data_IF_494445848014
#
_entry.id   IF_494445848014
#
_cell.length_a   1.000
_cell.length_b   1.000
_cell.length_c   1.000
_cell.angle_alpha   90.00
_cell.angle_beta   90.00
_cell.angle_gamma   90.00
#
_symmetry.space_group_name_H-M   'P 1'
#
loop_
_entity.id
_entity.type
_entity.pdbx_description
1 polymer ?
#
# COMPACT_ATOMS: atom_id res chain seq x y z
N UNK A 1 -5.59 14.10 -8.17
CA UNK A 1 -4.61 12.62 -8.85
C UNK A 1 -4.16 12.03 -9.91
N UNK A 2 -5.00 11.93 -11.18
CA UNK A 2 -4.49 11.92 -12.53
C UNK A 2 -3.37 12.78 -13.09
N UNK A 3 -3.52 14.06 -12.43
CA UNK A 3 -2.08 15.09 -12.41
C UNK A 3 -0.75 14.48 -12.17
N UNK A 4 -0.94 14.04 -10.67
CA UNK A 4 0.16 13.43 -10.20
C UNK A 4 0.29 12.10 -10.88
N UNK A 5 -0.50 11.71 -11.23
CA UNK A 5 0.24 10.10 -11.86
C UNK A 5 0.84 10.46 -13.24
N UNK A 6 0.50 11.18 -14.24
CA UNK A 6 1.25 12.19 -15.51
C UNK A 6 2.19 13.22 -14.80
N UNK A 7 2.65 13.64 -13.84
CA UNK A 7 3.67 13.95 -13.15
C UNK A 7 4.92 13.14 -12.70
N UNK A 8 4.39 12.17 -12.19
CA UNK A 8 5.36 10.79 -12.04
C UNK A 8 5.87 10.06 -13.56
N UNK A 9 4.81 10.06 -14.42
CA UNK A 9 5.13 9.27 -15.02
C UNK A 9 6.21 10.28 -16.15
N UNK A 10 6.07 11.39 -16.26
CA UNK A 10 7.09 12.36 -17.14
C UNK A 10 8.26 11.95 -16.39
N UNK A 11 8.31 12.06 -15.15
CA UNK A 11 9.80 12.06 -14.25
C UNK A 11 10.23 10.69 -14.53
N UNK A 12 9.23 9.56 -14.52
CA UNK A 12 10.22 8.24 -14.58
C UNK A 12 10.86 8.12 -16.23
N UNK A 13 9.93 9.17 -17.55
CA UNK A 13 10.21 9.42 -18.71
C UNK A 13 11.51 9.87 -18.94
N UNK A 14 11.61 10.66 -18.02
CA UNK A 14 13.35 11.70 -17.98
C UNK A 14 14.06 10.88 -16.98
N UNK A 15 13.84 9.74 -16.25
CA UNK A 15 14.92 9.08 -15.93
C UNK A 15 15.53 9.79 -14.50
N UNK A 16 14.19 10.41 -13.75
CA UNK A 16 14.41 11.22 -12.75
C UNK A 16 14.21 10.40 -11.82
N UNK A 17 13.00 10.51 -12.00
CA UNK A 17 12.24 9.01 -11.15
C UNK A 17 13.04 7.35 -11.01
N UNK A 18 13.00 6.91 -10.25
CA UNK A 18 13.56 5.86 -10.11
C UNK A 18 12.81 4.64 -9.44
N UNK A 19 11.68 3.92 -10.43
CA UNK A 19 11.12 3.15 -9.72
C UNK A 19 11.14 2.03 -9.48
N UNK A 20 10.57 0.74 -8.59
CA UNK A 20 11.25 -0.22 -8.15
C UNK A 20 10.78 -1.32 -8.91
N UNK A 21 11.52 -2.32 -9.27
CA UNK A 21 11.83 -3.36 -9.63
C UNK A 21 11.03 -4.83 -8.52
N UNK A 22 9.70 -5.34 -8.69
CA UNK A 22 9.59 -6.43 -7.96
C UNK A 22 10.51 -7.90 -8.03
N UNK A 23 10.64 -7.88 -9.39
CA UNK A 23 10.92 -9.59 -10.42
C UNK A 23 12.11 -9.10 -10.98
N UNK A 24 13.00 -9.40 -11.27
CA UNK A 24 14.33 -9.63 -12.18
C UNK A 24 13.76 -8.99 -13.84
N UNK A 25 12.84 -9.48 -13.96
CA UNK A 25 11.51 -9.42 -15.13
C UNK A 25 10.49 -8.82 -15.82
N UNK A 26 9.88 -8.50 -14.21
CA UNK A 26 8.82 -7.62 -13.24
C UNK A 26 8.73 -6.31 -14.12
N UNK A 27 7.52 -6.16 -13.50
CA UNK A 27 7.10 -4.18 -14.17
C UNK A 27 7.66 -3.51 -13.14
N UNK A 28 8.21 -2.39 -13.63
CA UNK A 28 8.65 -0.75 -12.70
C UNK A 28 7.24 -0.41 -12.11
N UNK A 29 7.35 -0.78 -10.93
CA UNK A 29 6.35 0.48 -10.06
C UNK A 29 6.88 1.34 -9.36
N UNK A 30 5.87 2.50 -9.57
CA UNK A 30 6.37 3.70 -9.12
C UNK A 30 4.90 4.29 -8.03
N UNK A 31 3.56 3.53 -8.00
CA UNK A 31 3.03 3.80 -7.28
C UNK A 31 1.60 3.51 -7.21
N UNK A 32 1.51 3.55 -6.26
CA UNK A 32 -0.42 2.39 -6.17
C UNK A 32 -1.13 3.44 -5.32
N UNK A 33 -2.38 4.00 -5.98
CA UNK A 33 -3.30 4.72 -5.77
C UNK A 33 -4.99 4.12 -5.53
N UNK A 34 -5.78 4.39 -4.16
CA UNK A 34 -7.01 3.91 -4.35
C UNK A 34 -7.53 5.07 -3.51
N UNK A 35 -8.25 5.55 -4.02
CA UNK A 35 -9.15 6.73 -3.72
C UNK A 35 -8.73 7.68 -2.77
N UNK A 36 -8.07 8.15 -1.38
CA UNK A 36 -7.29 8.85 -0.91
C UNK A 36 -6.11 8.35 -0.20
N UNK A 37 -6.01 6.88 -0.40
CA UNK A 37 -4.71 6.45 -0.04
C UNK A 37 -3.96 6.65 -1.12
N UNK A 38 -2.62 7.01 -1.38
CA UNK A 38 -1.50 6.78 -1.83
C UNK A 38 -0.07 5.91 -1.71
N UNK A 39 0.18 5.01 -2.08
CA UNK A 39 1.70 4.74 -1.91
C UNK A 39 2.22 4.94 -3.11
N UNK A 40 3.68 5.50 -2.67
CA UNK A 40 4.49 5.66 -3.91
C UNK A 40 5.98 4.88 -3.60
N UNK A 41 6.77 4.65 -4.69
CA UNK A 41 7.71 3.22 -4.18
C UNK A 41 8.78 3.79 -5.29
N UNK A 42 10.08 4.06 -4.68
CA UNK A 42 11.79 4.71 -5.18
C UNK A 42 12.36 4.10 -4.80
N UNK A 43 13.68 4.31 -5.41
CA UNK A 43 15.18 4.26 -4.96
C UNK A 43 14.90 4.40 -3.77
N UNK A 44 15.71 3.67 -2.33
CA UNK A 44 16.01 4.78 -1.24
C UNK A 44 17.33 5.20 -1.46
N UNK A 45 17.04 6.90 -2.00
CA UNK A 45 18.38 7.58 -1.99
C UNK A 45 17.48 8.98 -1.54
N UNK A 46 18.67 9.86 -1.51
CA UNK A 46 18.24 11.44 -0.65
C UNK A 46 17.78 12.02 -2.39
N UNK A 47 18.24 11.68 -4.05
CA UNK A 47 17.90 12.03 -4.60
C UNK A 47 16.23 11.89 -4.88
N UNK A 48 16.40 10.89 -4.68
CA UNK A 48 14.72 10.27 -4.97
C UNK A 48 13.96 11.26 -4.00
N UNK A 49 14.09 11.19 -2.75
CA UNK A 49 13.79 12.24 -1.52
C UNK A 49 12.98 13.32 -1.86
N UNK A 50 13.97 14.33 -2.76
CA UNK A 50 13.79 15.68 -3.72
C UNK A 50 12.81 15.57 -4.76
N UNK A 51 13.04 14.84 -5.48
CA UNK A 51 11.88 14.59 -6.67
C UNK A 51 10.49 14.09 -6.47
N UNK A 52 10.78 13.24 -5.18
CA UNK A 52 8.79 12.92 -5.27
C UNK A 52 8.67 14.33 -4.38
N UNK A 53 9.13 14.62 -3.45
CA UNK A 53 8.73 15.87 -2.84
C UNK A 53 8.40 17.03 -3.69
N UNK A 54 9.21 17.32 -4.36
CA UNK A 54 8.98 18.28 -5.88
C UNK A 54 7.93 17.82 -6.51
N UNK A 55 7.66 16.48 -7.08
CA UNK A 55 6.53 15.82 -7.47
C UNK A 55 5.27 16.78 -6.49
N UNK A 56 4.86 16.18 -5.38
CA UNK A 56 3.76 16.21 -4.48
C UNK A 56 3.69 17.89 -4.23
N UNK A 57 4.73 18.73 -3.89
CA UNK A 57 4.44 20.43 -3.96
C UNK A 57 3.77 20.51 -5.24
N UNK A 58 4.34 20.35 -6.51
CA UNK A 58 3.88 20.49 -7.45
C UNK A 58 2.28 20.48 -7.77
N UNK A 59 2.02 19.38 -7.29
CA UNK A 59 0.80 18.80 -7.34
C UNK A 59 0.01 19.01 -6.40
N UNK A 60 0.30 19.47 -5.28
CA UNK A 60 -0.21 20.32 -3.90
C UNK A 60 -0.58 21.79 -4.18
N UNK A 61 0.00 22.63 -4.54
CA UNK A 61 0.35 23.84 -5.24
C UNK A 61 -1.14 23.98 -6.62
N UNK A 62 -1.06 22.98 -7.27
CA UNK A 62 -1.79 23.12 -8.33
C UNK A 62 -3.47 22.68 -7.87
N UNK A 63 -3.43 21.47 -7.02
CA UNK A 63 -4.97 21.22 -6.49
C UNK A 63 -5.35 21.78 -5.10
N UNK A 64 -4.72 22.63 -4.65
CA UNK A 64 -4.98 23.44 -3.30
C UNK A 64 -5.01 22.86 -2.27
N UNK A 65 -4.20 21.42 -2.37
CA UNK A 65 -4.17 20.43 -0.95
C UNK A 65 -2.76 19.72 -0.48
N UNK A 66 -2.76 19.07 0.90
CA UNK A 66 -1.68 19.51 1.37
C UNK A 66 -1.56 18.10 1.88
N UNK A 67 0.16 17.33 1.56
CA UNK A 67 0.37 16.44 2.45
C UNK A 67 0.27 16.59 3.60
N UNK A 68 -0.31 15.92 4.24
CA UNK A 68 -0.29 15.21 5.49
C UNK A 68 0.87 14.33 6.62
N UNK A 69 1.38 15.34 7.09
CA UNK A 69 2.86 14.97 7.73
C UNK A 69 2.58 13.85 8.88
N UNK A 70 1.30 14.00 10.00
CA UNK A 70 1.06 13.05 10.50
C UNK A 70 0.36 11.65 9.87
N UNK A 71 0.35 11.73 8.94
CA UNK A 71 -0.38 10.21 8.38
C UNK A 71 0.42 9.65 7.44
N UNK A 72 1.17 10.63 6.58
CA UNK A 72 2.66 9.88 5.98
C UNK A 72 3.63 9.66 6.28
N UNK A 73 3.65 7.91 6.25
CA UNK A 73 4.75 6.98 6.94
C UNK A 73 5.94 6.91 5.92
N UNK A 74 7.05 6.46 6.13
CA UNK A 74 7.86 6.00 5.31
C UNK A 74 8.68 4.77 5.65
N UNK A 75 8.03 3.83 4.82
CA UNK A 75 9.30 2.35 5.56
C UNK A 75 10.44 1.87 4.41
N UNK A 76 11.46 1.04 4.83
CA UNK A 76 12.48 1.14 4.12
C UNK A 76 12.75 -0.59 3.82
N UNK A 77 13.20 -0.74 3.03
CA UNK A 77 13.54 -2.26 2.82
C UNK A 77 14.82 -2.82 3.47
N UNK A 78 14.63 -3.45 3.91
CA UNK A 78 15.70 -4.22 5.19
C UNK A 78 17.07 -4.62 4.68
N UNK A 79 17.48 -4.36 3.32
CA UNK A 79 18.44 -4.30 2.96
C UNK A 79 19.16 -2.64 2.44
N UNK A 80 18.48 -1.72 3.07
CA UNK A 80 18.71 -0.32 2.96
C UNK A 80 19.63 0.11 4.47
N UNK A 81 20.65 0.60 4.42
CA UNK A 81 21.72 0.46 5.71
C UNK A 81 21.45 1.83 6.54
N UNK A 82 21.29 1.86 7.78
CA UNK A 82 20.68 2.76 8.83
C UNK A 82 21.37 4.19 9.03
N UNK A 83 22.35 4.34 8.35
CA UNK A 83 22.79 5.88 7.85
C UNK A 83 21.53 6.46 6.69
N UNK A 84 21.73 5.82 5.42
CA UNK A 84 20.72 6.27 4.69
C UNK A 84 19.26 6.16 5.15
N UNK A 85 18.74 5.22 5.36
CA UNK A 85 17.45 5.43 6.40
C UNK A 85 17.26 6.91 7.21
N UNK A 86 18.37 7.31 8.22
CA UNK A 86 18.49 8.52 8.89
C UNK A 86 18.45 9.78 8.06
N UNK A 87 19.27 9.63 7.15
CA UNK A 87 19.11 10.63 5.58
C UNK A 87 17.91 10.75 5.08
N UNK A 88 17.39 10.46 4.43
CA UNK A 88 16.08 10.13 3.82
C UNK A 88 15.11 10.78 4.98
N UNK A 89 15.17 9.89 6.49
CA UNK A 89 14.02 10.22 7.20
C UNK A 89 14.35 11.88 7.69
N UNK A 90 15.67 12.33 7.36
CA UNK A 90 16.05 13.88 7.86
C UNK A 90 15.30 14.61 7.06
N UNK A 91 15.44 14.16 5.68
CA UNK A 91 15.32 15.03 4.48
C UNK A 91 13.81 15.13 4.21
N UNK A 92 13.30 13.73 4.41
CA UNK A 92 11.44 14.03 4.21
C UNK A 92 10.89 14.59 5.37
N UNK A 93 11.60 14.47 6.54
CA UNK A 93 10.39 14.94 7.82
C UNK A 93 9.22 13.99 7.99
N UNK A 94 9.14 12.94 7.73
CA UNK A 94 8.32 11.82 7.84
C UNK A 94 8.55 10.81 9.15
N UNK A 95 7.49 10.15 9.77
CA UNK A 95 8.20 9.35 10.28
C UNK A 95 8.37 7.54 9.73
N UNK A 96 9.66 7.23 10.45
CA UNK A 96 9.76 5.59 9.79
C UNK A 96 9.04 4.87 10.47
N UNK A 97 8.28 4.02 9.77
CA UNK A 97 7.50 3.03 10.21
C UNK A 97 8.63 1.54 9.61
N UNK A 98 8.06 0.88 10.57
CA UNK A 98 8.10 -0.75 10.50
C UNK A 98 7.10 -1.53 9.63
N UNK A 99 6.06 -1.19 10.04
CA UNK A 99 5.14 -1.78 9.07
C UNK A 99 4.15 -0.48 8.93
N UNK A 100 3.80 -0.22 7.37
CA UNK A 100 2.65 0.74 6.75
C UNK A 100 1.56 0.23 7.10
N UNK A 101 0.88 -0.54 8.01
CA UNK A 101 0.07 -0.99 8.47
C UNK A 101 -1.60 -1.39 7.38
N UNK A 102 -2.52 -1.28 7.54
CA UNK A 102 -3.01 -1.59 6.48
C UNK A 102 -3.62 -0.91 5.41
N UNK A 103 -3.09 -1.11 3.96
CA UNK A 103 -3.70 -0.77 2.77
C UNK A 103 -4.80 -1.39 2.54
N UNK A 104 -6.49 -0.96 2.15
CA UNK A 104 -7.70 -1.21 2.07
C UNK A 104 -8.03 -2.58 3.08
N UNK A 105 -7.43 -2.28 4.18
CA UNK A 105 -8.19 -3.43 5.19
C UNK A 105 -7.22 -5.15 4.94
N UNK A 106 -6.49 -4.73 4.17
CA UNK A 106 -4.87 -5.69 4.17
C UNK A 106 -3.92 -5.30 4.61
N UNK A 107 -3.43 -6.12 5.59
CA UNK A 107 -2.08 -5.38 6.37
C UNK A 107 -0.70 -5.58 5.33
N UNK A 108 -0.33 -4.48 5.11
CA UNK A 108 0.76 -4.31 4.53
C UNK A 108 2.09 -4.82 5.28
N UNK A 109 2.05 -6.49 5.48
CA UNK A 109 2.85 -7.18 5.99
C UNK A 109 4.14 -7.83 4.67
N UNK A 110 5.31 -7.45 5.19
CA UNK A 110 6.45 -7.34 4.21
C UNK A 110 7.08 -9.15 4.78
N UNK A 111 6.76 -9.26 5.43
CA UNK A 111 7.09 -10.33 6.14
C UNK A 111 6.67 -11.66 5.58
N UNK A 112 7.24 -12.63 5.17
CA UNK A 112 6.42 -14.01 4.31
C UNK A 112 5.16 -14.33 4.52
N UNK A 113 4.27 -14.21 4.07
CA UNK A 113 2.82 -14.45 4.37
C UNK A 113 2.51 -16.04 5.14
N UNK A 114 2.08 -16.01 6.43
CA UNK A 114 2.04 -16.93 7.10
C UNK A 114 0.89 -17.43 7.83
N UNK A 115 0.68 -18.84 7.72
CA UNK A 115 -0.81 -18.88 7.70
C UNK A 115 -1.55 -17.86 8.96
N UNK A 116 -1.07 -17.23 10.06
CA UNK A 116 -1.57 -15.96 10.70
C UNK A 116 -1.90 -15.04 10.00
N UNK A 117 -1.39 -14.78 8.65
CA UNK A 117 -1.88 -13.18 8.25
C UNK A 117 -3.28 -13.96 7.51
N UNK A 118 -3.55 -14.56 6.84
CA UNK A 118 -5.35 -15.27 6.66
C UNK A 118 -5.97 -15.08 8.15
N UNK A 119 -5.19 -15.46 8.55
CA UNK A 119 -6.43 -15.59 9.97
C UNK A 119 -7.62 -14.70 10.16
N UNK A 120 -6.55 -13.35 10.00
CA UNK A 120 -7.99 -12.52 10.27
C UNK A 120 -9.07 -12.35 8.94
N UNK A 121 -8.45 -13.05 7.89
CA UNK A 121 -9.90 -13.41 6.80
C UNK A 121 -10.69 -14.02 7.06
N UNK A 122 -10.16 -15.45 7.65
CA UNK A 122 -10.26 -16.52 8.37
C UNK A 122 -12.05 -16.04 9.60
N UNK A 123 -10.84 -15.24 10.51
CA UNK A 123 -11.73 -14.72 11.69
C UNK A 123 -13.26 -14.12 10.97
N UNK A 124 -12.89 -13.10 10.18
CA UNK A 124 -13.90 -12.44 9.43
C UNK A 124 -15.44 -13.49 8.61
N UNK A 125 -14.44 -14.45 7.78
CA UNK A 125 -15.39 -14.85 7.48
C UNK A 125 -16.08 -16.11 8.37
N UNK A 126 -15.42 -16.64 9.49
CA UNK A 126 -16.48 -17.31 10.61
C UNK A 126 -17.28 -16.21 11.69
N UNK A 127 -17.10 -15.32 11.62
CA UNK A 127 -18.10 -13.88 11.83
C UNK A 127 -19.29 -14.08 11.42
N UNK A 128 -18.97 -14.10 9.64
CA UNK A 128 -20.19 -13.64 8.87
C UNK A 128 -20.99 -15.27 9.19
N UNK A 129 -20.26 -16.30 8.84
CA UNK A 129 -21.19 -17.46 8.91
C UNK A 129 -21.83 -17.89 10.53
N UNK A 130 -21.07 -17.26 11.62
CA UNK A 130 -21.73 -17.53 13.00
C UNK A 130 -22.60 -16.52 13.15
N UNK A 131 -22.80 -15.52 12.73
CA UNK A 131 -24.28 -14.45 12.73
C UNK A 131 -25.28 -15.06 12.72
N UNK A 132 -25.59 -16.18 11.41
CA UNK A 132 -26.68 -16.66 10.78
C UNK A 132 -27.01 -17.87 11.39
N UNK A 133 -28.49 -18.32 11.72
CA UNK A 133 -29.39 -18.81 12.36
C UNK A 133 -28.50 -20.51 11.69
N UNK A 134 -27.81 -21.23 11.83
CA UNK A 134 -26.97 -22.35 11.27
C UNK A 134 -28.31 -23.37 11.26
N UNK A 135 -29.09 -23.21 12.88
CA UNK A 135 -30.42 -24.49 12.51
C UNK A 135 -31.28 -24.36 11.97
N UNK A 136 -31.66 -23.74 10.89
CA UNK A 136 -32.87 -22.96 9.97
C UNK A 136 -32.66 -23.58 8.54
N UNK A 137 -31.60 -23.67 8.20
CA UNK A 137 -30.82 -23.83 6.99
C UNK A 137 -30.50 -25.48 6.13
N UNK A 138 -31.97 -25.93 5.57
CA UNK A 138 -31.32 -26.89 4.90
C UNK A 138 -29.73 -27.11 4.04
N UNK A 139 -29.35 -28.27 3.82
CA UNK A 139 -27.71 -28.17 3.32
C UNK A 139 -27.43 -27.27 2.29
N UNK A 140 -28.35 -27.83 1.31
CA UNK A 140 -28.05 -26.87 0.36
C UNK A 140 -28.49 -25.53 0.51
N UNK A 141 -28.84 -24.61 1.33
CA UNK A 141 -28.97 -23.15 1.85
C UNK A 141 -27.65 -22.93 2.87
N UNK A 142 -26.65 -23.65 3.38
CA UNK A 142 -25.80 -24.00 4.06
C UNK A 142 -24.70 -23.56 2.78
N UNK A 143 -24.83 -24.55 1.84
CA UNK A 143 -23.98 -24.94 0.96
C UNK A 143 -23.58 -23.47 -0.13
N UNK A 144 -24.88 -23.14 -0.51
CA UNK A 144 -24.68 -21.69 -0.96
C UNK A 144 -25.00 -20.42 -0.33
N UNK A 145 -24.75 -20.63 1.02
CA UNK A 145 -24.05 -19.95 1.38
C UNK A 145 -22.82 -19.56 1.96
N UNK A 146 -22.55 -20.68 1.72
CA UNK A 146 -20.94 -20.76 2.12
C UNK A 146 -20.32 -20.57 0.89
N UNK A 147 -20.73 -20.61 -0.53
CA UNK A 147 -20.49 -20.36 -1.74
C UNK A 147 -20.73 -18.64 -1.96
N UNK A 148 -21.37 -17.76 -1.44
CA UNK A 148 -21.66 -16.58 -1.70
C UNK A 148 -21.11 -15.81 -0.64
N UNK A 149 -20.71 -16.49 0.35
CA UNK A 149 -19.50 -15.56 1.67
C UNK A 149 -17.96 -15.97 0.72
N UNK A 150 -17.75 -16.71 0.34
CA UNK A 150 -16.42 -16.80 -0.14
C UNK A 150 -16.13 -16.13 -1.37
N UNK A 151 -17.28 -16.38 -2.34
CA UNK A 151 -17.10 -15.31 -3.38
C UNK A 151 -17.23 -13.72 -3.46
N UNK A 152 -17.82 -13.55 -2.58
CA UNK A 152 -17.67 -12.13 -1.89
C UNK A 152 -16.63 -11.81 -1.42
N UNK A 153 -15.55 -12.74 -0.98
CA UNK A 153 -14.09 -11.94 -1.20
C UNK A 153 -13.24 -11.69 -1.80
N UNK A 154 -12.42 -10.39 -1.60
CA UNK A 154 -12.02 -10.16 -2.89
C UNK A 154 -10.83 -11.36 -2.87
N UNK A 155 -10.28 -11.44 -4.00
CA UNK A 155 -9.55 -12.49 -4.61
C UNK A 155 -7.98 -11.65 -4.29
#
# INVERSE_FOLDING_TARGET
MERLFHLINMTIEHHIWKPICLSRSGPLISHLAFANDLVLFAEASTDQVEVIKACLNTFCDSAGQKVSQEKTRIFFSNNVGHVVRNEISSAFGFQRTNDLGKYLGIPTHHSRVNRVTYQGIIDKINSRLSGWKEKNLSFAGRLTLTKSVLQALPS
#
